data_IF_493018726500
#
_entry.id   IF_493018726500
#
_cell.length_a   1.000
_cell.length_b   1.000
_cell.length_c   1.000
_cell.angle_alpha   90.00
_cell.angle_beta   90.00
_cell.angle_gamma   90.00
#
_symmetry.space_group_name_H-M   'P 1'
#
loop_
_entity.id
_entity.type
_entity.pdbx_description
1 polymer ?
#
# COMPACT_ATOMS: atom_id res chain seq x y z
N UNK A 1 -0.57 16.57 5.77
CA UNK A 1 -0.94 15.13 5.74
C UNK A 1 0.06 14.23 5.77
N UNK A 2 0.56 13.02 5.39
CA UNK A 2 0.95 12.44 5.99
C UNK A 2 0.97 11.40 4.96
N UNK A 3 1.88 11.06 4.01
CA UNK A 3 1.04 9.85 2.57
C UNK A 3 1.72 8.52 3.10
N UNK A 4 1.14 7.49 2.62
CA UNK A 4 1.06 5.54 3.13
C UNK A 4 1.00 5.30 1.70
N UNK A 5 2.00 5.09 0.99
CA UNK A 5 1.89 4.78 -0.04
C UNK A 5 2.29 3.20 0.36
N UNK A 6 1.25 1.94 -0.47
CA UNK A 6 1.32 0.33 0.15
C UNK A 6 1.26 0.08 -1.48
N UNK A 7 2.38 -0.58 -1.25
CA UNK A 7 2.67 -1.80 -2.59
C UNK A 7 2.78 -2.88 -2.48
N UNK A 8 2.27 -4.08 -3.32
CA UNK A 8 2.29 -5.16 -3.36
C UNK A 8 2.52 -5.61 -4.50
N UNK A 9 3.79 -6.37 -4.68
CA UNK A 9 3.75 -6.94 -6.00
C UNK A 9 3.39 -8.32 -5.63
N UNK A 10 2.01 -8.37 -6.58
CA UNK A 10 1.50 -9.83 -7.16
C UNK A 10 1.13 -10.64 -8.36
N UNK A 11 2.77 -11.66 -8.26
CA UNK A 11 2.35 -12.00 -9.30
C UNK A 11 0.94 -12.87 -9.51
N UNK A 12 0.53 -12.99 -10.85
CA UNK A 12 -0.72 -13.20 -11.85
C UNK A 12 -1.25 -14.13 -11.16
N UNK A 13 -0.58 -14.98 -10.13
CA UNK A 13 -1.44 -16.58 -9.69
C UNK A 13 -1.84 -16.40 -8.07
N UNK A 14 -1.58 -15.44 -7.34
CA UNK A 14 -2.58 -15.18 -5.74
C UNK A 14 -2.69 -14.24 -5.97
N UNK A 15 -4.04 -15.14 -5.20
CA UNK A 15 -4.76 -14.18 -4.27
C UNK A 15 -5.11 -12.76 -4.03
N UNK A 16 -5.79 -12.35 -4.89
CA UNK A 16 -6.04 -11.09 -4.63
C UNK A 16 -7.25 -10.07 -3.62
N UNK A 17 -7.46 -11.43 -2.79
CA UNK A 17 -8.08 -11.02 -1.54
C UNK A 17 -7.21 -10.99 -0.53
N UNK A 18 -5.82 -11.04 -0.78
CA UNK A 18 -5.36 -11.11 0.60
C UNK A 18 -5.31 -9.22 1.09
N UNK A 19 -4.67 -9.02 -0.33
CA UNK A 19 -4.32 -7.94 -0.41
C UNK A 19 -4.91 -6.24 0.45
N UNK A 20 -6.75 -6.63 -0.48
CA UNK A 20 -7.52 -6.01 0.05
C UNK A 20 -7.76 -5.62 1.63
N UNK A 21 -7.80 -6.86 2.22
CA UNK A 21 -7.73 -7.55 3.62
C UNK A 21 -6.82 -6.64 4.04
N UNK A 22 -5.56 -6.74 3.77
CA UNK A 22 -4.44 -6.13 4.39
C UNK A 22 -4.67 -4.78 4.54
N UNK A 23 -5.02 -3.89 3.62
CA UNK A 23 -4.95 -2.59 3.43
C UNK A 23 -6.40 -1.85 4.42
N UNK A 24 -7.29 -2.69 4.01
CA UNK A 24 -8.39 -2.80 5.13
C UNK A 24 -8.19 -2.78 6.43
N UNK A 25 -7.36 -3.85 7.16
CA UNK A 25 -6.79 -3.91 8.87
C UNK A 25 -6.12 -2.53 8.47
N UNK A 26 -5.21 -2.15 8.20
CA UNK A 26 -4.50 -0.92 8.46
C UNK A 26 -5.23 0.06 8.02
N UNK A 27 -5.81 0.29 7.35
CA UNK A 27 -7.06 1.85 7.34
C UNK A 27 -7.79 1.69 8.42
N UNK A 28 -8.56 0.48 8.81
CA UNK A 28 -9.50 0.18 10.21
C UNK A 28 -8.74 0.65 11.34
N UNK A 29 -7.31 0.23 11.26
CA UNK A 29 -6.45 0.47 12.79
C UNK A 29 -5.76 1.55 12.99
N UNK A 30 -5.71 2.64 11.63
CA UNK A 30 -5.65 3.63 11.71
C UNK A 30 -6.41 4.66 11.78
N UNK A 31 -7.85 4.09 11.40
CA UNK A 31 -8.89 4.76 11.61
C UNK A 31 -9.15 4.97 13.31
N UNK A 32 -9.14 3.87 13.69
CA UNK A 32 -8.98 3.76 15.53
C UNK A 32 -8.35 4.26 16.25
N UNK A 33 -7.18 4.87 15.77
CA UNK A 33 -6.09 5.68 16.37
C UNK A 33 -6.33 6.95 16.24
N UNK A 34 -6.03 7.76 17.35
CA UNK A 34 -6.22 9.14 17.61
C UNK A 34 -5.60 10.18 16.70
N UNK A 35 -4.96 9.98 15.18
CA UNK A 35 -4.22 10.47 14.41
C UNK A 35 -4.78 9.81 13.02
N UNK A 36 -5.97 9.53 13.14
CA UNK A 36 -6.19 9.35 11.62
C UNK A 36 -6.03 10.10 10.20
N UNK A 37 -6.42 11.00 10.60
CA UNK A 37 -6.94 12.64 9.81
C UNK A 37 -5.45 12.82 9.27
N UNK A 38 -4.38 12.27 10.15
CA UNK A 38 -3.38 13.21 9.87
C UNK A 38 -2.66 12.38 9.06
N UNK A 39 -3.04 10.86 7.93
CA UNK A 39 -2.35 10.07 7.24
C UNK A 39 -3.91 9.81 6.24
N UNK A 40 -2.42 9.95 4.54
CA UNK A 40 -3.40 9.47 3.99
C UNK A 40 -3.21 7.95 3.02
N UNK A 41 -4.03 7.29 3.25
CA UNK A 41 -3.37 5.39 2.97
C UNK A 41 -3.54 6.06 1.02
N UNK A 42 -2.81 5.12 0.53
CA UNK A 42 -2.53 5.36 -0.66
C UNK A 42 -2.37 3.64 -1.00
N UNK A 43 -3.15 2.72 -1.82
CA UNK A 43 -2.83 1.05 -2.14
C UNK A 43 -2.60 1.23 -3.74
N UNK A 44 -1.71 0.92 -4.01
CA UNK A 44 -1.14 0.26 -5.70
C UNK A 44 -0.53 -1.01 -5.66
N UNK A 45 -0.99 -1.87 -6.36
CA UNK A 45 -0.58 -2.80 -7.37
C UNK A 45 0.60 -2.90 -8.12
N UNK A 46 1.44 -3.26 -7.42
CA UNK A 46 2.80 -3.00 -8.22
C UNK A 46 3.19 -4.38 -9.53
N UNK A 47 2.87 -5.19 -10.31
CA UNK A 47 3.07 -6.11 -11.50
C UNK A 47 4.41 -5.53 -11.93
N UNK A 48 5.23 -4.63 -11.92
CA UNK A 48 7.16 -4.50 -12.26
C UNK A 48 7.36 -3.42 -11.19
N UNK A 49 8.78 -3.49 -11.00
CA UNK A 49 9.52 -2.58 -10.36
C UNK A 49 9.33 -0.75 -11.01
N UNK A 50 9.08 -0.92 -12.53
CA UNK A 50 9.03 0.50 -12.97
C UNK A 50 7.63 0.95 -12.38
N UNK A 51 6.80 -0.19 -11.86
CA UNK A 51 4.66 0.37 -11.70
C UNK A 51 5.29 1.16 -10.15
N UNK A 52 6.62 0.61 -9.13
CA UNK A 52 6.99 0.86 -8.20
C UNK A 52 6.96 2.19 -8.17
N UNK A 53 8.66 2.01 -9.15
CA UNK A 53 9.22 3.72 -9.12
C UNK A 53 8.14 4.94 -9.80
N UNK A 54 7.05 4.58 -10.64
CA UNK A 54 5.93 5.62 -10.66
C UNK A 54 5.17 6.17 -9.49
N UNK A 55 4.99 4.81 -8.83
CA UNK A 55 4.03 5.20 -7.71
C UNK A 55 4.76 5.87 -6.72
N UNK A 56 6.12 5.93 -6.35
CA UNK A 56 7.12 6.64 -5.58
C UNK A 56 6.85 8.14 -5.97
N UNK A 57 7.25 8.83 -7.45
CA UNK A 57 7.50 9.42 -8.04
C UNK A 57 6.16 10.42 -8.03
N UNK A 58 4.61 9.96 -8.34
CA UNK A 58 3.68 10.58 -8.94
C UNK A 58 2.98 10.49 -7.23
N UNK A 59 3.21 9.78 -5.82
CA UNK A 59 2.74 10.13 -4.55
C UNK A 59 3.65 10.94 -3.82
N UNK A 60 4.71 10.37 -4.12
CA UNK A 60 5.92 11.31 -3.21
C UNK A 60 5.44 10.97 -1.51
N UNK A 61 5.57 9.49 -1.61
CA UNK A 61 5.01 9.17 0.08
C UNK A 61 5.93 9.22 1.09
N UNK A 62 6.11 9.68 2.20
CA UNK A 62 6.30 10.06 3.37
C UNK A 62 6.76 8.46 4.24
N UNK A 63 5.78 7.47 4.09
CA UNK A 63 5.93 6.09 4.50
C UNK A 63 5.62 5.58 3.33
N UNK A 64 6.55 4.15 3.18
CA UNK A 64 6.20 3.11 1.96
C UNK A 64 6.04 1.55 2.38
N UNK A 65 5.03 1.27 2.66
CA UNK A 65 4.84 -0.42 2.86
C UNK A 65 4.84 -1.26 1.68
N UNK A 66 6.09 -2.26 1.29
CA UNK A 66 5.89 -3.02 0.53
C UNK A 66 5.38 -4.65 0.79
N UNK A 67 4.80 -4.89 -0.08
CA UNK A 67 4.20 -6.69 0.49
C UNK A 67 4.58 -7.28 -1.07
N UNK A 68 5.55 -7.95 -0.63
CA UNK A 68 6.11 -9.08 -1.83
C UNK A 68 5.74 -10.15 -1.93
N UNK A 69 5.11 -11.38 -2.22
CA UNK A 69 4.92 -12.96 -2.12
C UNK A 69 6.41 -13.03 -2.67
N UNK A 70 7.49 -13.22 -2.41
CA UNK A 70 8.15 -14.06 -2.91
C UNK A 70 7.68 -15.88 -2.79
N UNK A 71 8.16 -15.90 -4.51
CA UNK A 71 7.77 -17.39 -4.46
C UNK A 71 9.48 -18.11 -3.69
#
# INVERSE_FOLDING_TARGET
MKKILILSANPNDTNRLRLDEEVQKIQAGLERGKRWNQFEIISKLAVCSEDLRRALLYHEPQIVHFSGHGK
#
